data_IF_703386858554
#
_entry.id   IF_703386858554
#
_cell.length_a   1.000
_cell.length_b   1.000
_cell.length_c   1.000
_cell.angle_alpha   90.00
_cell.angle_beta   90.00
_cell.angle_gamma   90.00
#
_symmetry.space_group_name_H-M   'P 1'
#
loop_
_entity.id
_entity.type
_entity.pdbx_description
1 polymer ?
#
# COMPACT_ATOMS: atom_id res chain seq x y z
N UNK A 1 21.99 -14.42 36.99
CA UNK A 1 20.46 -14.92 36.44
C UNK A 1 20.19 -13.21 35.99
N UNK A 2 20.57 -11.93 36.15
CA UNK A 2 19.70 -10.99 35.90
C UNK A 2 20.00 -10.88 34.08
N UNK A 3 21.25 -10.63 34.16
CA UNK A 3 22.14 -10.83 32.80
C UNK A 3 21.42 -11.67 31.40
N UNK A 4 21.47 -13.25 32.21
CA UNK A 4 21.05 -14.35 30.75
C UNK A 4 19.42 -14.18 30.52
N UNK A 5 18.41 -13.59 31.92
CA UNK A 5 17.57 -12.75 31.02
C UNK A 5 17.01 -11.65 30.00
N UNK A 6 17.98 -10.38 30.55
CA UNK A 6 18.03 -9.39 29.67
C UNK A 6 18.75 -9.65 28.45
N UNK A 7 19.73 -10.38 27.78
CA UNK A 7 19.73 -10.98 26.52
C UNK A 7 18.94 -11.37 25.97
N UNK A 8 18.43 -12.42 26.67
CA UNK A 8 16.85 -13.28 26.34
C UNK A 8 15.58 -12.16 25.37
N UNK A 9 15.69 -11.04 26.69
CA UNK A 9 14.97 -10.45 25.96
C UNK A 9 14.95 -9.40 24.84
N UNK A 10 16.47 -9.13 25.14
CA UNK A 10 16.58 -8.61 23.72
C UNK A 10 16.56 -9.39 22.44
N UNK A 11 17.36 -10.28 22.06
CA UNK A 11 17.00 -11.53 21.17
C UNK A 11 15.83 -11.84 20.33
N UNK A 12 14.85 -11.49 21.52
CA UNK A 12 12.91 -12.10 21.29
C UNK A 12 12.58 -10.46 20.86
N UNK A 13 13.20 -9.53 21.19
CA UNK A 13 12.71 -8.10 20.71
C UNK A 13 13.37 -8.05 19.21
N UNK A 14 14.35 -8.40 18.93
CA UNK A 14 15.07 -7.87 17.97
C UNK A 14 13.86 -8.90 16.85
N UNK A 15 13.53 -9.77 16.90
CA UNK A 15 13.61 -11.32 16.55
C UNK A 15 11.77 -10.58 16.14
N UNK A 16 11.22 -9.92 16.91
CA UNK A 16 9.95 -9.95 16.49
C UNK A 16 10.00 -8.70 15.79
N UNK A 17 11.13 -7.49 16.22
CA UNK A 17 11.20 -6.19 15.10
C UNK A 17 11.51 -6.89 13.66
N UNK A 18 12.10 -7.88 13.41
CA UNK A 18 12.30 -8.26 12.05
C UNK A 18 11.01 -9.26 11.55
N UNK A 19 9.68 -9.44 11.68
CA UNK A 19 8.84 -9.97 11.82
C UNK A 19 8.02 -9.33 11.59
N UNK A 20 7.93 -8.04 12.23
CA UNK A 20 7.14 -6.71 11.69
C UNK A 20 7.82 -6.23 10.52
N UNK A 21 9.02 -5.83 10.22
CA UNK A 21 9.41 -5.18 9.06
C UNK A 21 9.11 -6.00 7.62
N UNK A 22 9.15 -7.73 8.20
CA UNK A 22 9.02 -8.23 6.88
C UNK A 22 7.10 -8.62 6.61
N UNK A 23 6.83 -8.74 7.87
CA UNK A 23 5.43 -8.46 7.56
C UNK A 23 4.62 -7.39 7.29
N UNK A 24 4.84 -6.25 7.48
CA UNK A 24 4.52 -4.89 7.35
C UNK A 24 5.21 -4.05 6.14
N UNK A 25 5.84 -4.77 5.32
CA UNK A 25 6.64 -4.51 4.08
C UNK A 25 5.65 -3.99 3.05
N UNK A 26 5.21 -2.79 2.85
CA UNK A 26 4.16 -1.99 1.77
C UNK A 26 5.29 -1.42 0.87
N UNK A 27 4.88 -1.50 -0.30
CA UNK A 27 5.04 -1.28 -1.50
C UNK A 27 4.15 -0.35 -2.61
N UNK A 28 4.45 0.30 -3.09
CA UNK A 28 3.58 1.48 -4.32
C UNK A 28 3.82 1.26 -5.67
N UNK A 29 3.28 0.98 -6.35
CA UNK A 29 3.26 0.83 -8.02
C UNK A 29 2.83 1.36 -8.72
N UNK A 30 3.01 2.53 -9.99
CA UNK A 30 2.14 2.95 -10.81
C UNK A 30 1.63 2.13 -11.81
N UNK A 31 0.62 1.78 -12.15
CA UNK A 31 0.22 1.22 -12.98
C UNK A 31 -0.95 1.73 -13.79
N UNK A 32 -0.70 2.26 -15.03
CA UNK A 32 -1.26 3.34 -15.67
C UNK A 32 -1.51 4.30 -15.32
N UNK A 33 -2.69 4.67 -15.07
CA UNK A 33 -3.07 5.84 -14.14
C UNK A 33 -3.47 5.78 -12.32
N UNK A 34 -3.22 4.55 -12.39
CA UNK A 34 -3.61 4.04 -10.81
C UNK A 34 -2.06 4.33 -10.18
N UNK A 35 -2.31 4.23 -8.71
CA UNK A 35 -1.34 4.19 -8.28
C UNK A 35 -1.80 3.39 -7.17
N UNK A 36 -1.29 2.09 -6.59
CA UNK A 36 -1.36 1.05 -6.04
C UNK A 36 -0.15 0.86 -5.17
N UNK A 37 -0.93 1.15 -3.61
CA UNK A 37 -0.63 0.58 -2.09
C UNK A 37 -0.75 -0.90 -2.06
N UNK A 38 0.30 -1.76 -1.46
CA UNK A 38 -0.40 -2.86 -1.11
C UNK A 38 0.93 -3.36 -0.26
N UNK A 39 0.82 -4.79 0.82
CA UNK A 39 1.98 -5.74 1.20
C UNK A 39 2.48 -6.26 0.48
N UNK A 40 3.32 -6.17 0.06
CA UNK A 40 4.17 -6.75 -0.83
C UNK A 40 4.64 -8.47 -0.40
N UNK A 41 4.71 -9.04 0.71
CA UNK A 41 4.76 -10.17 1.67
C UNK A 41 3.32 -10.86 1.08
N UNK A 42 2.61 -10.48 0.73
CA UNK A 42 0.80 -10.92 0.74
C UNK A 42 0.58 -11.03 -1.04
N UNK A 43 1.94 -10.49 -1.61
CA UNK A 43 1.25 -10.74 -3.43
C UNK A 43 2.11 -11.06 -3.72
N UNK A 44 2.01 -12.04 -4.32
CA UNK A 44 3.09 -13.20 -5.26
C UNK A 44 3.28 -12.77 -6.39
N UNK A 45 2.34 -11.56 -6.84
CA UNK A 45 2.51 -11.04 -8.38
C UNK A 45 3.22 -10.20 -8.73
N UNK A 46 4.49 -9.62 -9.81
CA UNK A 46 5.23 -8.81 -9.84
C UNK A 46 4.89 -7.45 -10.13
N UNK A 47 5.29 -6.26 -9.71
CA UNK A 47 4.92 -5.04 -9.85
C UNK A 47 4.51 -4.97 -11.33
N UNK A 48 5.16 -5.74 -12.24
CA UNK A 48 5.38 -5.74 -13.98
C UNK A 48 3.97 -5.63 -14.18
N UNK A 49 3.54 -7.34 -14.24
CA UNK A 49 2.21 -8.24 -14.44
C UNK A 49 0.78 -7.67 -13.68
N UNK A 50 1.13 -6.26 -13.01
CA UNK A 50 -0.74 -5.74 -12.21
C UNK A 50 -1.71 -5.78 -13.32
N UNK A 51 -2.75 -5.54 -13.10
CA UNK A 51 -3.92 -5.50 -14.61
C UNK A 51 -3.75 -4.03 -14.15
N UNK A 52 -3.84 -3.70 -15.57
CA UNK A 52 -4.58 -2.24 -15.44
C UNK A 52 -5.96 -1.42 -15.29
N UNK A 53 -6.89 -2.58 -15.02
CA UNK A 53 -8.08 -2.03 -15.00
C UNK A 53 -8.16 -2.04 -13.43
N UNK A 54 -9.20 -1.29 -12.97
CA UNK A 54 -9.54 -0.87 -11.90
C UNK A 54 -10.12 -1.80 -10.80
N UNK A 55 -10.73 -3.15 -11.48
CA UNK A 55 -11.86 -4.11 -10.63
C UNK A 55 -10.63 -5.51 -10.67
N UNK A 56 -9.79 -5.46 -11.55
CA UNK A 56 -8.64 -6.28 -11.52
C UNK A 56 -8.07 -5.74 -10.33
N UNK A 57 -7.39 -4.90 -10.06
CA UNK A 57 -6.58 -4.05 -9.11
C UNK A 57 -7.21 -4.18 -7.34
N UNK A 58 -8.32 -4.11 -7.65
CA UNK A 58 -9.05 -4.53 -6.52
C UNK A 58 -8.81 -5.65 -5.72
N UNK A 59 -8.57 -6.76 -6.64
CA UNK A 59 -8.97 -8.17 -6.13
C UNK A 59 -7.05 -8.82 -5.62
N UNK A 60 -6.31 -7.44 -5.87
CA UNK A 60 -4.88 -7.75 -5.49
C UNK A 60 -4.99 -8.38 -3.66
N UNK A 61 -4.35 -9.86 -3.99
CA UNK A 61 -3.70 -9.90 -2.19
C UNK A 61 -3.04 -8.77 -1.24
N UNK A 62 -3.37 -8.62 -0.42
CA UNK A 62 -2.65 -7.66 0.63
C UNK A 62 -3.33 -5.97 -0.05
N UNK A 63 -3.74 -5.60 -0.81
CA UNK A 63 -4.26 -4.02 -1.31
C UNK A 63 -4.51 -3.15 -0.23
N UNK A 64 -3.72 -2.48 -0.11
CA UNK A 64 -3.92 -1.67 1.13
C UNK A 64 -5.06 -0.15 0.03
N UNK A 65 -4.52 0.50 -0.22
CA UNK A 65 -5.50 1.10 -1.19
C UNK A 65 -4.59 1.52 -2.84
N UNK A 66 -5.79 1.97 -3.56
CA UNK A 66 -5.63 2.41 -4.79
C UNK A 66 -5.93 4.15 -5.22
N UNK A 67 -5.07 4.66 -5.43
CA UNK A 67 -5.63 6.16 -5.81
C UNK A 67 -5.37 6.63 -7.32
N UNK A 68 -5.85 7.61 -7.41
CA UNK A 68 -5.99 7.91 -9.36
C UNK A 68 -6.36 9.16 -9.60
N UNK A 69 -6.06 10.20 -10.12
CA UNK A 69 -6.35 11.72 -10.70
C UNK A 69 -7.52 11.88 -11.92
N UNK A 70 -8.62 12.44 -11.61
CA UNK A 70 -9.34 12.59 -12.94
C UNK A 70 -9.29 13.99 -12.68
N UNK A 71 -9.20 14.61 -13.94
CA UNK A 71 -9.30 15.91 -14.22
C UNK A 71 -10.64 16.29 -14.45
N UNK A 72 -11.26 17.57 -13.69
CA UNK A 72 -12.49 17.56 -13.30
C UNK A 72 -12.75 19.11 -14.13
N UNK A 73 -11.96 20.00 -14.23
CA UNK A 73 -11.75 21.06 -14.81
C UNK A 73 -10.17 21.61 -15.56
N UNK A 74 -10.17 22.34 -16.71
CA UNK A 74 -9.35 23.04 -17.35
C UNK A 74 -8.39 23.35 -15.51
N UNK A 75 -7.14 22.71 -15.41
CA UNK A 75 -6.19 23.33 -14.46
C UNK A 75 -6.93 22.44 -13.64
N UNK A 76 -7.67 21.56 -13.17
CA UNK A 76 -8.31 21.00 -11.71
C UNK A 76 -8.36 19.69 -11.75
N UNK A 77 -8.01 18.69 -10.66
CA UNK A 77 -8.12 17.55 -11.09
C UNK A 77 -8.86 17.30 -9.54
N UNK A 78 -9.46 16.14 -9.91
CA UNK A 78 -10.09 15.48 -8.09
C UNK A 78 -9.20 14.03 -8.44
N UNK A 79 -8.73 13.91 -6.93
CA UNK A 79 -7.78 12.51 -6.44
C UNK A 79 -9.19 11.56 -5.98
N UNK A 80 -9.01 10.32 -6.08
CA UNK A 80 -9.96 9.66 -5.98
C UNK A 80 -8.70 8.04 -5.10
N UNK A 81 -9.77 8.03 -3.94
CA UNK A 81 -8.87 6.43 -3.14
C UNK A 81 -10.31 5.45 -3.39
N UNK A 82 -9.75 4.24 -3.47
CA UNK A 82 -10.75 3.09 -3.15
C UNK A 82 -9.47 2.68 -1.96
N UNK A 83 -10.38 2.03 -0.64
CA UNK A 83 -10.11 1.55 0.11
C UNK A 83 -10.79 0.07 0.15
N UNK A 84 -10.07 -1.47 0.47
CA UNK A 84 -10.96 -2.23 0.63
C UNK A 84 -11.49 -1.83 1.97
N UNK A 85 -12.77 -2.36 1.31
CA UNK A 85 -13.88 -2.55 2.41
C UNK A 85 -14.71 -0.90 2.90
N UNK A 86 -14.32 -0.19 2.07
CA UNK A 86 -14.86 1.48 2.33
C UNK A 86 -15.30 1.51 0.97
N UNK A 87 -14.63 1.10 -0.76
CA UNK A 87 -15.18 1.60 -1.68
C UNK A 87 -14.02 2.90 -1.89
N UNK A 88 -14.66 3.60 -3.24
CA UNK A 88 -14.32 4.58 -3.70
C UNK A 88 -14.47 6.10 -3.27
N UNK A 89 -13.80 7.04 -2.38
CA UNK A 89 -13.83 7.84 -1.65
C UNK A 89 -13.17 9.38 -2.63
N UNK A 90 -13.44 10.18 -2.63
CA UNK A 90 -13.03 11.76 -2.89
C UNK A 90 -12.20 12.19 -1.75
N UNK A 91 -10.97 12.06 -2.01
CA UNK A 91 -9.57 12.01 -1.44
C UNK A 91 -9.67 13.28 -1.35
N UNK A 92 -8.69 14.24 -2.57
CA UNK A 92 -8.36 15.64 -2.18
C UNK A 92 -8.49 16.70 -3.93
N UNK A 93 -8.77 17.57 -3.72
CA UNK A 93 -9.15 18.30 -5.00
C UNK A 93 -7.00 18.99 -5.33
N UNK A 94 -6.87 19.28 -6.64
CA UNK A 94 -5.53 19.54 -6.85
C UNK A 94 -5.48 20.13 -7.68
N UNK A 95 -5.12 21.90 -7.95
CA UNK A 95 -5.46 22.57 -8.73
C UNK A 95 -3.60 22.64 -9.22
N UNK A 96 -3.54 22.81 -10.37
CA UNK A 96 -2.17 23.13 -11.05
C UNK A 96 -2.68 24.65 -11.58
N UNK A 97 -1.12 25.16 -11.50
CA UNK A 97 -1.45 26.65 -12.25
C UNK A 97 -1.48 26.94 -14.02
#
# INVERSE_FOLDING_TARGET
MKKTTITGLLVAALLGLIIVFYVFRQETVSVGKYQVLYYKNRSDTAPQSLPQDLNSLKQISGLIRITWQEQVEPHMFQEYCYLPGRGIEKSRIIRTK
#
